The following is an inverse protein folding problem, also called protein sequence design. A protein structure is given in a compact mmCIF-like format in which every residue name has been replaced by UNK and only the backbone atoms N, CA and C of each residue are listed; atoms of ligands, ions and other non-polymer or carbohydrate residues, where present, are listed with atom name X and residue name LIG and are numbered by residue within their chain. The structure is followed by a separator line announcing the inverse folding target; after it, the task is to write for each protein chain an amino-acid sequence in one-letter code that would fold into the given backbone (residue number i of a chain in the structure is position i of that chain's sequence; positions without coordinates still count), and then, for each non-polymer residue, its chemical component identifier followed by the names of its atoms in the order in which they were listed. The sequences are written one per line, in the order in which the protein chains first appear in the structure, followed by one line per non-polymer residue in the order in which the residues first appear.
data_IF_180472119831
#
_entry.id   IF_180472119831
#
_cell.length_a   1.000
_cell.length_b   1.000
_cell.length_c   1.000
_cell.angle_alpha   90.00
_cell.angle_beta   90.00
_cell.angle_gamma   90.00
#
_symmetry.space_group_name_H-M   'P 1'
#
loop_
_entity.id
_entity.type
_entity.pdbx_description
1 polymer ?
#
# COMPACT_ATOMS: atom_id res chain seq x y z
N UNK A 1 7.05 6.54 5.29
CA UNK A 1 6.62 7.82 5.06
C UNK A 1 5.55 8.85 5.88
N UNK A 2 5.42 10.00 6.64
CA UNK A 2 4.28 10.43 7.02
C UNK A 2 4.31 11.77 6.17
N UNK A 3 2.99 12.18 5.83
CA UNK A 3 2.62 13.60 5.00
C UNK A 3 1.62 13.62 5.92
N UNK A 4 1.21 14.99 5.53
CA UNK A 4 -0.60 15.54 6.06
C UNK A 4 -1.01 16.29 4.99
N UNK A 5 -1.86 16.13 5.06
CA UNK A 5 -3.08 16.81 3.98
C UNK A 5 -4.36 17.56 4.62
N UNK A 6 -4.18 18.86 4.94
CA UNK A 6 -5.15 19.29 5.57
C UNK A 6 -4.80 18.80 7.31
N UNK A 7 -6.06 18.10 7.99
CA UNK A 7 -6.45 17.31 8.80
C UNK A 7 -5.84 16.27 9.11
N UNK A 8 -5.82 15.90 7.62
CA UNK A 8 -5.87 14.28 7.58
C UNK A 8 -4.24 13.80 7.43
N UNK A 9 -4.16 12.86 8.24
CA UNK A 9 -2.61 12.63 8.46
C UNK A 9 -2.26 11.08 7.67
N UNK A 10 -1.50 10.84 6.99
CA UNK A 10 -1.74 9.42 6.63
C UNK A 10 0.10 9.54 6.20
N UNK A 11 0.29 7.45 6.44
CA UNK A 11 1.04 6.87 6.44
C UNK A 11 1.32 6.17 5.20
N UNK A 12 2.51 6.09 4.72
CA UNK A 12 2.96 5.65 3.58
C UNK A 12 4.05 4.51 3.13
N UNK A 13 4.23 3.88 3.14
CA UNK A 13 4.94 2.19 3.09
C UNK A 13 4.76 2.09 1.45
N UNK A 14 6.03 2.37 1.20
CA UNK A 14 6.60 2.43 -0.12
C UNK A 14 7.13 0.82 -0.35
N UNK A 15 6.48 0.06 -1.70
CA UNK A 15 6.75 -1.10 -2.15
C UNK A 15 6.94 -1.21 -3.30
N UNK A 16 8.59 -1.64 -4.14
CA UNK A 16 9.16 -1.74 -5.01
C UNK A 16 8.72 -3.26 -5.62
N UNK A 17 8.45 -4.31 -4.83
CA UNK A 17 7.80 -5.29 -5.46
C UNK A 17 9.11 -5.83 -6.83
N UNK A 18 10.43 -5.73 -6.59
CA UNK A 18 11.40 -5.91 -7.00
C UNK A 18 12.28 -7.06 -7.24
N UNK A 19 11.46 -8.14 -6.41
CA UNK A 19 12.28 -9.56 -5.73
C UNK A 19 11.46 -10.30 -6.67
N UNK A 20 12.56 -11.86 -6.74
CA UNK A 20 12.43 -12.39 -7.66
C UNK A 20 11.05 -13.56 -7.22
N UNK A 21 9.93 -13.16 -6.25
CA UNK A 21 9.16 -13.68 -6.39
C UNK A 21 7.98 -12.72 -5.62
N UNK A 22 6.66 -12.46 -6.11
CA UNK A 22 5.76 -11.50 -5.54
C UNK A 22 5.00 -12.00 -4.78
N UNK A 23 4.60 -13.39 -4.65
CA UNK A 23 4.51 -13.96 -3.74
C UNK A 23 4.59 -13.66 -2.22
N UNK A 24 5.78 -14.05 -2.58
CA UNK A 24 6.79 -13.60 -1.35
C UNK A 24 6.73 -12.44 -0.37
N UNK A 25 6.79 -11.23 -1.39
CA UNK A 25 7.31 -9.77 -1.23
C UNK A 25 5.67 -9.29 -0.76
N UNK A 26 4.55 -10.22 -1.23
CA UNK A 26 3.29 -9.58 -1.05
C UNK A 26 2.75 -10.07 0.43
N UNK A 27 3.23 -11.53 0.86
CA UNK A 27 3.26 -12.09 2.26
C UNK A 27 3.79 -10.76 3.26
N UNK A 28 5.23 -10.32 3.20
CA UNK A 28 5.79 -9.80 3.73
C UNK A 28 5.00 -8.65 3.72
N UNK A 29 4.77 -7.58 2.41
CA UNK A 29 4.23 -6.48 2.59
C UNK A 29 2.69 -6.43 3.39
N UNK A 30 2.31 -7.65 3.09
CA UNK A 30 0.80 -7.71 4.18
C UNK A 30 0.72 -7.71 5.90
N UNK A 31 1.84 -8.56 5.98
CA UNK A 31 1.93 -8.51 7.57
C UNK A 31 2.58 -7.56 8.21
N UNK A 32 3.54 -6.40 7.00
CA UNK A 32 4.00 -5.38 7.44
C UNK A 32 2.38 -4.48 7.66
N UNK A 33 1.79 -4.78 6.66
CA UNK A 33 0.91 -3.29 7.11
C UNK A 33 0.03 -3.84 7.74
N UNK A 34 -0.31 -5.14 7.87
CA UNK A 34 -1.52 -5.44 9.12
C UNK A 34 -0.89 -5.17 10.53
N UNK A 35 0.38 -5.43 10.94
CA UNK A 35 1.12 -5.11 12.03
C UNK A 35 0.96 -3.42 12.68
N UNK A 36 1.09 -3.07 11.13
CA UNK A 36 1.33 -1.36 11.30
C UNK A 36 -0.17 -0.62 11.87
N UNK A 37 -0.87 -1.51 11.42
CA UNK A 37 -2.80 -1.20 10.88
C UNK A 37 -3.05 -1.50 12.71
N UNK A 38 -2.57 -2.66 13.08
CA UNK A 38 -3.04 -2.93 14.37
C UNK A 38 -1.96 -1.85 15.57
N UNK A 39 -1.20 -1.21 15.49
CA UNK A 39 -0.57 -0.34 15.97
C UNK A 39 -1.02 0.67 16.19
N UNK A 40 -1.94 1.48 15.15
CA UNK A 40 -2.17 3.00 14.65
C UNK A 40 -3.39 2.36 15.47
N UNK A 41 -4.76 1.40 15.23
CA UNK A 41 -5.95 1.18 16.09
C UNK A 41 -5.78 1.35 17.36
N UNK A 42 -4.50 0.67 18.34
CA UNK A 42 -4.21 0.75 19.03
C UNK A 42 -4.19 2.02 20.11
N UNK A 43 -3.21 2.74 19.33
CA UNK A 43 -2.47 4.05 20.05
C UNK A 43 -3.83 5.20 19.64
N UNK A 44 -5.30 4.67 18.92
CA UNK A 44 -6.08 5.90 18.79
C UNK A 44 -5.48 7.03 17.60
N UNK A 45 -4.33 6.29 17.14
CA UNK A 45 -3.79 7.80 16.06
C UNK A 45 -4.64 7.72 14.64
N UNK A 46 -5.30 9.10 14.79
CA UNK A 46 -5.69 9.01 13.49
C UNK A 46 -4.64 9.18 12.34
N UNK A 47 -4.58 8.14 11.63
CA UNK A 47 -3.48 8.35 10.31
C UNK A 47 -4.13 7.30 9.77
N UNK A 48 -4.39 7.44 8.39
CA UNK A 48 -4.68 6.85 6.76
C UNK A 48 -3.23 5.89 6.41
N UNK A 49 -3.02 4.67 6.73
CA UNK A 49 -2.55 3.98 5.90
C UNK A 49 -2.20 3.02 4.71
N UNK A 50 -1.25 3.77 3.88
CA UNK A 50 -1.75 3.58 2.22
C UNK A 50 0.07 2.62 2.46
N UNK A 51 -0.37 1.48 1.29
CA UNK A 51 0.83 0.93 0.63
C UNK A 51 0.97 1.45 -0.63
N UNK A 52 2.13 2.01 -0.62
CA UNK A 52 2.56 2.72 -2.53
C UNK A 52 3.10 1.77 -3.59
N UNK A 53 2.83 1.83 -4.40
CA UNK A 53 3.27 0.78 -5.36
C UNK A 53 3.55 1.44 -6.54
N UNK A 54 4.26 1.07 -7.72
CA UNK A 54 4.62 1.63 -8.84
C UNK A 54 3.37 1.46 -9.83
N UNK A 55 2.83 2.19 -10.67
CA UNK A 55 1.99 2.05 -11.90
C UNK A 55 2.26 0.57 -12.45
N UNK A 56 3.56 0.18 -12.91
CA UNK A 56 3.69 -0.93 -13.23
C UNK A 56 3.80 -2.12 -12.49
N UNK A 57 4.11 -2.17 -11.11
CA UNK A 57 3.56 -2.77 -10.36
C UNK A 57 2.03 -3.32 -9.95
N UNK A 58 1.63 -2.38 -10.58
CA UNK A 58 -0.06 -2.36 -10.06
C UNK A 58 -0.86 -2.98 -11.29
N UNK A 59 -0.35 -2.64 -12.75
CA UNK A 59 -0.56 -3.27 -13.77
C UNK A 59 -0.53 -4.64 -14.06
N UNK A 60 0.69 -5.05 -13.37
CA UNK A 60 1.49 -6.35 -13.62
C UNK A 60 0.67 -7.44 -12.88
N UNK A 61 0.48 -7.03 -11.39
CA UNK A 61 -0.04 -7.91 -10.36
C UNK A 61 -0.92 -7.24 -9.24
N UNK A 62 -1.35 -6.31 -9.44
CA UNK A 62 -2.36 -5.84 -8.79
C UNK A 62 -3.79 -6.19 -9.40
N UNK A 63 -4.11 -5.93 -10.39
CA UNK A 63 -4.80 -6.15 -11.56
C UNK A 63 -5.47 -7.91 -11.15
N UNK A 64 -4.40 -8.61 -11.32
CA UNK A 64 -4.71 -10.08 -10.99
C UNK A 64 -5.99 -10.45 -9.73
N UNK A 65 -6.77 -11.08 -10.12
CA UNK A 65 -8.33 -11.39 -9.06
C UNK A 65 -7.86 -12.02 -8.02
N UNK A 66 -6.92 -12.58 -8.03
CA UNK A 66 -6.14 -13.19 -6.51
C UNK A 66 -5.76 -12.22 -5.36
N UNK A 67 -4.79 -11.59 -6.31
CA UNK A 67 -4.22 -10.11 -5.44
C UNK A 67 -5.08 -9.28 -5.38
N UNK A 68 -6.30 -8.86 -6.01
CA UNK A 68 -7.47 -8.25 -5.64
C UNK A 68 -8.32 -8.79 -4.53
N UNK A 69 -8.57 -10.25 -4.74
CA UNK A 69 -9.09 -10.58 -3.58
C UNK A 69 -8.64 -10.47 -2.20
N UNK A 70 -7.26 -10.82 -1.81
CA UNK A 70 -6.61 -10.27 -1.22
C UNK A 70 -6.17 -8.77 -0.51
N UNK A 71 -5.92 -8.18 -1.24
CA UNK A 71 -6.07 -6.36 -0.90
C UNK A 71 -7.58 -6.17 -0.54
N UNK A 72 -8.92 -6.79 -1.09
CA UNK A 72 -10.06 -6.14 -0.55
C UNK A 72 -10.58 -6.80 0.66
N UNK A 73 -10.32 -8.04 0.58
CA UNK A 73 -10.24 -8.91 2.32
C UNK A 73 -9.83 -8.36 3.26
N UNK A 74 -8.42 -7.59 3.12
CA UNK A 74 -7.53 -7.45 3.59
C UNK A 74 -8.22 -5.42 4.26
N UNK A 75 -8.63 -4.86 3.68
CA UNK A 75 -9.13 -3.81 3.43
C UNK A 75 -7.86 -2.82 3.13
N UNK A 76 -6.46 -3.37 2.05
CA UNK A 76 -5.27 -2.04 2.08
C UNK A 76 -5.83 -1.55 1.22
N UNK A 77 -5.43 -0.48 2.01
CA UNK A 77 -5.25 1.29 0.88
C UNK A 77 -4.05 1.68 0.15
N UNK A 78 -3.89 1.22 -1.09
CA UNK A 78 -3.46 1.43 -2.42
C UNK A 78 -3.07 2.57 -2.58
N UNK A 79 -1.74 3.48 -2.79
CA UNK A 79 -1.21 5.09 -3.35
C UNK A 79 -0.31 4.26 -4.62
N UNK A 80 -1.37 4.10 -6.17
CA UNK A 80 -0.32 4.20 -7.46
C UNK A 80 0.21 5.44 -7.70
N UNK A 81 1.47 4.88 -8.20
CA UNK A 81 2.78 6.08 -8.47
C UNK A 81 2.85 5.74 -9.78
N UNK A 82 3.13 6.70 -10.61
CA UNK A 82 3.98 6.66 -11.47
C UNK A 82 5.53 6.93 -11.60
N UNK A 83 6.25 6.50 -11.49
CA UNK A 83 7.56 7.03 -10.96
C UNK A 83 8.36 7.85 -12.57
N UNK A 84 8.08 7.13 -13.32
CA UNK A 84 8.77 7.97 -14.74
C UNK A 84 8.51 9.77 -14.45
N UNK A 85 7.02 10.20 -14.09
CA UNK A 85 6.43 11.30 -14.15
C UNK A 85 6.69 11.85 -12.72
N UNK A 86 6.89 10.91 -11.69
CA UNK A 86 6.66 11.82 -10.37
C UNK A 86 5.33 11.87 -9.93
N UNK A 87 4.43 11.29 -10.27
CA UNK A 87 3.43 11.64 -9.84
C UNK A 87 2.33 10.71 -9.58
N UNK A 88 1.22 10.77 -8.64
CA UNK A 88 -0.32 9.74 -8.01
C UNK A 88 -0.91 9.35 -9.04
N UNK A 89 -0.89 8.44 -9.23
CA UNK A 89 -1.94 7.96 -10.40
C UNK A 89 -3.66 7.72 -9.98
N UNK A 90 -3.28 6.70 -8.80
CA UNK A 90 -4.64 6.65 -7.51
C UNK A 90 -4.40 6.58 -7.05
N UNK A 91 -5.65 6.98 -6.26
CA UNK A 91 -6.09 6.04 -4.30
C UNK A 91 -6.69 5.05 -4.44
N UNK A 92 -6.90 4.38 -3.74
CA UNK A 92 -7.88 3.12 -3.91
C UNK A 92 -7.76 2.81 -2.57
#
# INVERSE_FOLDING_TARGET
MIAKKNDEKIIIEIKTFAGRSFIKELQHALGQYEVYFDLLELTGLDYELYMAISELVYKDFFLQKGTQMIVQRHKIKLLVVNIEREEIVKWL
#
